data_IF_566998881463
#
_entry.id   IF_566998881463
#
_cell.length_a   1.000
_cell.length_b   1.000
_cell.length_c   1.000
_cell.angle_alpha   90.00
_cell.angle_beta   90.00
_cell.angle_gamma   90.00
#
_symmetry.space_group_name_H-M   'P 1'
#
loop_
_entity.id
_entity.type
_entity.pdbx_description
1 polymer ?
#
# COMPACT_ATOMS: atom_id res chain seq x y z
N UNK A 1 -36.97 -4.10 23.48
CA UNK A 1 -36.40 -5.03 24.41
C UNK A 1 -34.91 -4.92 24.18
N UNK A 2 -34.02 -5.36 25.76
CA UNK A 2 -33.18 -5.26 25.70
C UNK A 2 -32.45 -6.19 24.96
N UNK A 3 -30.97 -5.92 24.14
CA UNK A 3 -30.67 -7.57 23.45
C UNK A 3 -29.74 -8.16 23.72
N UNK A 4 -29.92 -7.77 25.68
CA UNK A 4 -29.14 -9.31 26.19
C UNK A 4 -29.80 -9.20 27.81
N UNK A 5 -30.19 -10.53 27.67
CA UNK A 5 -30.60 -11.11 29.33
C UNK A 5 -29.68 -10.45 30.09
N UNK A 6 -30.78 -10.33 31.22
CA UNK A 6 -29.94 -9.78 32.81
C UNK A 6 -29.27 -11.12 33.59
N UNK A 7 -28.70 -12.15 32.97
CA UNK A 7 -27.75 -13.05 32.73
C UNK A 7 -26.35 -13.01 32.35
N UNK A 8 -26.65 -12.71 31.16
CA UNK A 8 -25.79 -11.93 30.76
C UNK A 8 -25.02 -10.84 30.78
N UNK A 9 -25.76 -9.53 31.80
CA UNK A 9 -25.44 -8.78 32.20
C UNK A 9 -24.76 -9.16 33.36
N UNK A 10 -25.07 -10.17 34.23
CA UNK A 10 -24.84 -10.12 35.52
C UNK A 10 -23.11 -10.85 34.96
N UNK A 11 -22.94 -11.83 34.00
CA UNK A 11 -21.80 -12.50 34.33
C UNK A 11 -20.96 -11.67 33.16
N UNK A 12 -20.84 -10.63 32.74
CA UNK A 12 -20.23 -9.32 31.73
C UNK A 12 -19.40 -8.41 33.13
N UNK A 13 -20.66 -7.94 34.04
CA UNK A 13 -19.76 -7.05 35.27
C UNK A 13 -19.39 -8.58 36.28
N UNK A 14 -19.63 -9.72 36.09
CA UNK A 14 -18.85 -10.49 37.47
C UNK A 14 -17.27 -10.83 37.08
N UNK A 15 -17.53 -10.94 35.35
CA UNK A 15 -15.92 -11.49 34.56
C UNK A 15 -15.20 -10.00 34.24
N UNK A 16 -15.88 -9.04 34.45
CA UNK A 16 -14.56 -8.12 34.07
C UNK A 16 -14.88 -6.74 35.44
N UNK A 17 -13.44 -6.81 35.95
CA UNK A 17 -13.37 -6.14 37.00
C UNK A 17 -13.94 -4.39 37.27
N UNK A 18 -14.82 -4.08 36.28
CA UNK A 18 -15.16 -2.70 36.16
C UNK A 18 -15.26 -1.99 37.71
N UNK A 19 -14.59 -0.89 37.65
CA UNK A 19 -14.08 -0.18 38.88
C UNK A 19 -14.47 1.40 38.20
N UNK A 20 -14.72 1.52 37.18
CA UNK A 20 -14.99 3.07 36.62
C UNK A 20 -16.15 2.65 34.85
N UNK A 21 -16.79 3.81 34.70
CA UNK A 21 -17.47 4.04 33.80
C UNK A 21 -16.13 4.01 32.86
N UNK A 22 -15.33 4.32 32.47
CA UNK A 22 -14.17 4.34 31.69
C UNK A 22 -14.05 2.65 31.35
N UNK A 23 -13.93 1.77 32.16
CA UNK A 23 -13.72 0.28 32.34
C UNK A 23 -14.77 -0.33 31.25
N UNK A 24 -15.75 0.05 31.40
CA UNK A 24 -17.05 -0.20 30.56
C UNK A 24 -17.26 0.39 29.49
N UNK A 25 -16.96 1.44 28.96
CA UNK A 25 -16.65 2.06 27.88
C UNK A 25 -15.17 1.59 26.78
N UNK A 26 -14.00 1.23 27.78
CA UNK A 26 -12.70 0.44 26.77
C UNK A 26 -13.48 -0.66 26.42
N UNK A 27 -14.08 -1.71 27.24
CA UNK A 27 -14.88 -2.76 27.14
C UNK A 27 -15.29 -3.10 25.64
N UNK A 28 -16.72 -1.86 25.96
CA UNK A 28 -17.35 -1.74 24.54
C UNK A 28 -16.61 -1.52 23.38
N UNK A 29 -15.35 -0.82 23.65
CA UNK A 29 -14.77 -0.09 22.39
C UNK A 29 -13.85 -1.90 21.55
N UNK A 30 -13.20 -2.38 22.87
CA UNK A 30 -12.81 -3.89 22.51
C UNK A 30 -13.85 -4.70 21.70
N UNK A 31 -15.11 -4.88 22.27
CA UNK A 31 -15.88 -5.64 21.43
C UNK A 31 -16.39 -5.34 20.03
N UNK A 32 -16.59 -3.99 19.95
CA UNK A 32 -16.58 -3.43 18.86
C UNK A 32 -16.04 -3.42 18.09
N UNK A 33 -14.43 -3.39 18.36
CA UNK A 33 -13.28 -3.66 17.22
C UNK A 33 -13.15 -5.01 17.09
N UNK A 34 -13.66 -5.77 17.75
CA UNK A 34 -13.73 -7.61 17.39
C UNK A 34 -14.66 -8.06 16.32
N UNK A 35 -15.66 -7.71 16.63
CA UNK A 35 -16.81 -7.63 16.05
C UNK A 35 -16.52 -6.89 14.71
N UNK A 36 -15.87 -5.71 13.97
CA UNK A 36 -15.80 -5.23 13.12
C UNK A 36 -14.74 -5.87 12.60
N UNK A 37 -13.50 -6.22 13.03
CA UNK A 37 -12.43 -7.16 12.60
C UNK A 37 -13.18 -8.62 12.18
N UNK A 38 -14.16 -9.28 12.94
CA UNK A 38 -14.73 -10.30 12.27
C UNK A 38 -15.56 -10.26 10.84
N UNK A 39 -16.50 -8.93 11.05
CA UNK A 39 -17.07 -8.49 9.89
C UNK A 39 -16.16 -8.20 8.41
N UNK A 40 -15.04 -7.69 8.78
CA UNK A 40 -13.93 -8.19 7.87
C UNK A 40 -13.70 -9.06 7.08
N UNK A 41 -13.18 -9.80 8.52
CA UNK A 41 -12.43 -10.93 8.00
C UNK A 41 -13.77 -12.07 6.95
N UNK A 42 -14.80 -12.37 7.62
CA UNK A 42 -15.84 -12.59 7.12
C UNK A 42 -16.62 -12.50 5.32
N UNK A 43 -16.54 -10.58 5.46
CA UNK A 43 -16.67 -9.99 4.20
C UNK A 43 -15.73 -10.47 3.32
N UNK A 44 -14.28 -10.39 3.65
CA UNK A 44 -13.31 -10.72 2.53
C UNK A 44 -13.32 -12.24 2.26
N UNK A 45 -13.87 -13.00 3.16
CA UNK A 45 -13.86 -14.75 2.67
C UNK A 45 -14.88 -15.06 2.17
N UNK A 46 -16.28 -14.79 2.03
CA UNK A 46 -17.44 -15.10 1.32
C UNK A 46 -17.70 -14.21 0.19
N UNK A 47 -17.54 -12.65 0.33
CA UNK A 47 -17.64 -11.93 -1.21
C UNK A 47 -16.08 -12.17 -1.87
N UNK A 48 -15.32 -11.97 -1.65
CA UNK A 48 -14.11 -11.63 -2.27
C UNK A 48 -12.81 -13.21 -2.55
N UNK A 49 -13.47 -14.04 -1.36
CA UNK A 49 -12.58 -15.39 -1.57
C UNK A 49 -10.96 -15.29 -1.30
N UNK A 50 -10.73 -14.61 0.05
CA UNK A 50 -9.91 -14.09 0.66
C UNK A 50 -9.62 -14.64 1.78
N UNK A 51 -9.76 -16.40 1.68
CA UNK A 51 -9.12 -16.79 3.58
C UNK A 51 -7.77 -16.92 3.83
N UNK A 52 -8.19 -16.42 4.83
CA UNK A 52 -6.92 -16.01 5.86
C UNK A 52 -6.09 -16.89 5.62
N UNK A 53 -3.97 -16.42 5.60
CA UNK A 53 -3.14 -17.19 5.14
C UNK A 53 -3.19 -17.91 3.94
N UNK A 54 -4.37 -17.88 3.17
CA UNK A 54 -4.07 -18.81 1.51
C UNK A 54 -3.39 -18.12 0.62
N UNK A 55 -2.00 -18.64 0.88
CA UNK A 55 -1.18 -18.07 -0.34
C UNK A 55 -1.04 -18.76 -1.69
N UNK A 56 -2.42 -19.22 -2.05
CA UNK A 56 -2.40 -20.26 -3.62
C UNK A 56 -2.86 -18.63 -4.44
N UNK A 57 -2.42 -19.37 -6.25
CA UNK A 57 -2.92 -18.27 -7.03
C UNK A 57 -4.49 -18.47 -7.29
N UNK A 58 -5.01 -17.78 -6.71
CA UNK A 58 -6.28 -17.25 -7.11
C UNK A 58 -6.71 -17.03 -8.13
N UNK A 59 -7.78 -17.60 -8.90
CA UNK A 59 -8.49 -17.58 -10.51
C UNK A 59 -9.54 -16.60 -10.05
N UNK A 60 -9.58 -14.99 -9.77
CA UNK A 60 -10.40 -14.31 -9.43
C UNK A 60 -9.91 -12.77 -10.73
N UNK A 61 -11.42 -12.20 -10.94
CA UNK A 61 -10.93 -11.50 -11.60
C UNK A 61 -10.04 -10.09 -11.25
N UNK A 62 -9.37 -9.83 -9.73
CA UNK A 62 -8.59 -9.33 -8.64
C UNK A 62 -7.10 -10.10 -8.97
N UNK A 63 -6.76 -11.40 -10.34
CA UNK A 63 -5.96 -12.00 -9.96
C UNK A 63 -4.42 -11.05 -10.49
N UNK A 64 -2.94 -10.99 -9.91
CA UNK A 64 -1.63 -11.09 -10.40
C UNK A 64 -1.68 -10.74 -11.69
N UNK A 65 -2.30 -10.25 -12.83
CA UNK A 65 -1.76 -10.43 -14.33
C UNK A 65 -1.85 -9.03 -14.36
N UNK A 66 -0.36 -9.00 -14.28
CA UNK A 66 0.45 -7.14 -14.69
C UNK A 66 0.60 -6.93 -16.31
N UNK A 67 -0.55 -7.76 -16.76
CA UNK A 67 -0.89 -7.73 -19.10
C UNK A 67 -1.17 -6.45 -18.77
N UNK A 68 -0.63 -5.69 -20.26
CA UNK A 68 -1.03 -4.38 -20.43
C UNK A 68 -2.45 -4.40 -20.51
N UNK A 69 -3.07 -5.57 -21.32
CA UNK A 69 -4.82 -5.79 -21.20
C UNK A 69 -5.51 -5.35 -19.91
N UNK A 70 -4.92 -5.76 -18.41
CA UNK A 70 -5.51 -5.54 -17.22
C UNK A 70 -5.15 -3.66 -17.28
N UNK A 71 -3.82 -3.18 -17.10
CA UNK A 71 -3.54 -1.93 -16.70
C UNK A 71 -4.64 -0.78 -17.96
N UNK A 72 -4.61 -1.48 -18.83
CA UNK A 72 -5.38 -0.26 -19.94
C UNK A 72 -7.24 -0.63 -19.34
N UNK A 73 -7.17 -1.78 -18.69
CA UNK A 73 -9.00 -1.45 -18.20
C UNK A 73 -8.86 -0.39 -16.81
N UNK A 74 -8.03 -0.60 -16.12
CA UNK A 74 -7.90 0.39 -15.04
C UNK A 74 -7.82 1.91 -15.77
N UNK A 75 -7.31 1.96 -16.29
CA UNK A 75 -6.83 3.40 -17.13
C UNK A 75 -8.40 3.69 -17.78
N UNK A 76 -8.86 3.15 -18.38
CA UNK A 76 -10.01 3.51 -18.92
C UNK A 76 -11.58 3.58 -17.69
N UNK A 77 -11.12 2.82 -16.63
CA UNK A 77 -11.84 3.31 -15.57
C UNK A 77 -12.04 4.14 -14.69
N UNK A 78 -10.36 4.87 -14.91
CA UNK A 78 -10.67 6.02 -14.43
C UNK A 78 -10.80 7.36 -14.92
N UNK A 79 -10.95 7.09 -16.60
CA UNK A 79 -11.59 8.16 -17.68
C UNK A 79 -13.22 7.96 -17.36
N UNK A 80 -13.63 6.56 -17.21
CA UNK A 80 -15.13 6.42 -17.33
C UNK A 80 -15.75 6.67 -15.79
N UNK A 81 -14.90 7.58 -14.46
CA UNK A 81 -14.63 8.20 -13.33
C UNK A 81 -14.84 9.45 -13.53
N UNK A 82 -14.54 10.24 -14.29
CA UNK A 82 -14.45 11.17 -15.34
C UNK A 82 -13.41 11.85 -15.10
N UNK A 83 -11.86 11.29 -14.85
CA UNK A 83 -10.84 11.55 -14.97
C UNK A 83 -10.91 12.24 -16.42
N UNK A 84 -10.43 13.35 -16.77
CA UNK A 84 -10.61 13.76 -18.02
C UNK A 84 -8.84 14.19 -18.52
N UNK A 85 -7.53 14.76 -17.98
CA UNK A 85 -6.68 14.82 -17.89
C UNK A 85 -5.69 14.67 -16.77
N UNK A 86 -4.42 13.88 -17.38
CA UNK A 86 -3.04 13.74 -16.28
C UNK A 86 -2.13 14.19 -16.44
N UNK A 87 -1.43 15.03 -15.80
CA UNK A 87 0.02 15.90 -15.94
C UNK A 87 0.87 14.61 -16.21
N UNK A 88 0.95 14.05 -14.95
CA UNK A 88 1.75 13.03 -14.80
C UNK A 88 1.22 11.79 -14.02
N UNK A 89 2.22 10.70 -14.43
CA UNK A 89 1.79 9.33 -14.30
C UNK A 89 3.57 8.82 -12.93
N UNK A 90 3.75 8.71 -11.94
CA UNK A 90 4.64 8.19 -11.30
C UNK A 90 4.41 6.69 -11.10
N UNK A 91 4.94 6.00 -11.83
CA UNK A 91 4.87 4.46 -11.81
C UNK A 91 6.37 3.91 -11.41
N UNK A 92 6.16 2.57 -10.70
CA UNK A 92 7.12 1.72 -10.53
C UNK A 92 7.83 1.28 -11.83
N UNK A 93 7.66 0.89 -13.35
CA UNK A 93 7.66 0.56 -14.09
C UNK A 93 7.26 -1.00 -14.41
N UNK A 94 6.06 -1.48 -13.91
CA UNK A 94 5.66 -2.70 -14.54
C UNK A 94 5.21 -2.73 -15.94
N UNK A 95 5.42 -4.10 -16.46
CA UNK A 95 5.36 -4.49 -17.69
C UNK A 95 4.05 -3.97 -18.50
N UNK A 96 3.63 -3.44 -19.26
CA UNK A 96 2.47 -3.37 -19.72
C UNK A 96 1.65 -1.93 -19.55
N UNK A 97 1.93 -1.17 -18.53
CA UNK A 97 1.55 -0.32 -17.78
C UNK A 97 1.82 1.14 -18.50
N UNK A 98 3.07 1.11 -19.12
CA UNK A 98 3.65 2.28 -19.96
C UNK A 98 2.69 2.33 -20.96
N UNK A 99 2.56 1.57 -21.81
CA UNK A 99 2.12 1.58 -23.36
C UNK A 99 0.14 1.39 -23.20
N UNK A 100 -0.34 1.43 -21.34
CA UNK A 100 -1.65 1.75 -21.05
C UNK A 100 -1.59 2.66 -21.09
N UNK A 101 -0.72 3.33 -20.52
CA UNK A 101 -0.72 5.13 -19.69
C UNK A 101 -0.93 5.34 -21.39
N UNK A 102 -0.23 5.10 -21.93
CA UNK A 102 -0.22 6.02 -23.49
C UNK A 102 -0.79 6.33 -23.91
N UNK A 103 -1.99 4.84 -23.81
CA UNK A 103 -3.04 4.69 -24.74
C UNK A 103 -4.22 5.21 -24.19
N UNK A 104 -4.03 5.61 -23.04
CA UNK A 104 -5.25 6.16 -22.47
C UNK A 104 -5.15 7.50 -21.94
N UNK A 105 -4.07 8.01 -21.54
CA UNK A 105 -3.64 9.69 -21.51
C UNK A 105 -2.31 9.74 -22.42
N UNK A 106 -2.43 10.39 -23.35
CA UNK A 106 -1.60 10.41 -24.12
C UNK A 106 -0.52 11.66 -24.17
N UNK A 107 -1.28 12.49 -23.36
CA UNK A 107 -0.31 14.23 -23.19
C UNK A 107 0.34 13.65 -21.80
N UNK A 108 0.22 12.91 -21.00
CA UNK A 108 0.71 12.52 -19.50
C UNK A 108 1.72 12.24 -19.60
N UNK A 109 2.84 12.86 -18.88
CA UNK A 109 4.45 12.37 -18.48
C UNK A 109 4.42 11.49 -17.84
N UNK A 110 5.23 10.77 -18.17
CA UNK A 110 5.46 9.01 -17.23
C UNK A 110 6.89 9.10 -16.35
N UNK A 111 6.38 9.13 -15.32
CA UNK A 111 7.88 9.24 -14.34
C UNK A 111 7.89 8.44 -13.88
N UNK A 112 9.66 7.46 -13.34
CA UNK A 112 10.17 6.30 -12.80
C UNK A 112 9.45 6.99 -11.22
N UNK A 113 9.01 5.96 -10.22
CA UNK A 113 8.69 6.52 -8.81
C UNK A 113 10.01 6.30 -7.91
N UNK A 114 10.52 7.48 -7.44
CA UNK A 114 11.92 7.33 -6.97
C UNK A 114 11.96 6.35 -5.71
N UNK A 115 10.51 6.36 -5.24
CA UNK A 115 10.47 6.16 -4.01
C UNK A 115 10.79 4.67 -4.18
N UNK A 116 10.33 3.87 -5.13
CA UNK A 116 9.89 2.88 -5.40
C UNK A 116 11.65 2.19 -5.99
N UNK A 117 12.15 3.20 -6.64
CA UNK A 117 13.92 2.78 -7.03
C UNK A 117 14.25 2.91 -5.58
N UNK A 118 14.41 3.43 -4.69
CA UNK A 118 15.06 3.71 -3.75
C UNK A 118 14.60 1.98 -2.50
N UNK A 119 13.52 1.65 -2.74
CA UNK A 119 12.94 0.51 -2.00
C UNK A 119 13.64 -0.53 -2.44
N UNK A 120 13.57 -0.49 -4.19
CA UNK A 120 14.50 -1.56 -4.84
C UNK A 120 15.70 -1.76 -4.73
N UNK A 121 16.05 -0.16 -4.47
CA UNK A 121 18.27 -0.35 -4.05
C UNK A 121 18.42 -1.07 -2.78
N UNK A 122 17.62 -0.80 -1.59
CA UNK A 122 17.52 -1.60 -0.29
C UNK A 122 17.83 -3.16 -0.24
N UNK A 123 17.35 -3.34 -1.24
CA UNK A 123 17.63 -5.14 -1.47
C UNK A 123 18.77 -5.63 -1.43
N UNK A 124 19.40 -4.47 -2.39
CA UNK A 124 21.13 -4.52 -2.37
C UNK A 124 21.91 -3.97 -1.14
N UNK A 125 21.77 -3.42 -0.39
CA UNK A 125 22.21 -2.22 0.70
C UNK A 125 22.20 -3.32 2.12
N UNK A 126 23.18 -3.48 2.89
CA UNK A 126 23.14 -3.91 4.15
C UNK A 126 22.29 -2.86 5.06
N UNK A 127 21.78 -3.79 6.19
CA UNK A 127 20.54 -3.14 6.90
C UNK A 127 21.38 -2.07 7.98
N UNK A 128 22.67 -2.18 8.18
CA UNK A 128 23.62 -1.23 8.81
C UNK A 128 23.52 -0.11 7.80
N UNK A 129 23.53 0.18 6.56
CA UNK A 129 23.22 1.16 5.79
C UNK A 129 22.64 2.18 5.22
N UNK A 130 21.75 1.07 5.28
CA UNK A 130 20.28 1.83 5.14
C UNK A 130 19.98 3.11 4.92
N UNK A 131 20.33 3.54 6.42
CA UNK A 131 20.39 5.11 6.68
C UNK A 131 21.09 6.21 6.00
N UNK A 132 22.70 5.56 5.61
CA UNK A 132 23.67 6.36 5.18
C UNK A 132 23.07 6.30 3.83
N UNK A 133 23.22 5.43 3.23
CA UNK A 133 22.82 5.18 1.92
C UNK A 133 21.72 6.07 1.30
N UNK A 134 20.26 6.04 1.81
CA UNK A 134 19.45 6.68 2.03
C UNK A 134 19.49 7.84 1.80
N UNK A 135 20.47 8.68 2.89
CA UNK A 135 20.53 10.01 3.27
C UNK A 135 21.73 10.60 1.84
N UNK A 136 22.67 9.68 1.73
CA UNK A 136 23.02 10.01 0.18
C UNK A 136 22.52 10.41 -0.77
N UNK A 137 21.40 9.14 -1.02
CA UNK A 137 20.44 9.06 -2.27
C UNK A 137 19.83 10.18 -2.35
N UNK A 138 19.20 10.64 -1.40
CA UNK A 138 18.82 11.73 -1.30
C UNK A 138 19.30 13.56 -2.23
N UNK A 139 20.34 13.58 -2.02
CA UNK A 139 21.00 14.42 -2.67
C UNK A 139 21.00 14.59 -3.95
N UNK A 140 20.95 13.45 -4.67
CA UNK A 140 20.53 13.37 -5.82
C UNK A 140 19.23 13.88 -6.51
N UNK A 141 18.66 13.41 -5.67
CA UNK A 141 16.48 13.99 -6.19
C UNK A 141 16.34 14.97 -5.59
N UNK A 142 17.52 15.69 -4.37
CA UNK A 142 17.40 17.34 -4.48
C UNK A 142 18.17 17.98 -4.79
N UNK A 143 18.84 17.65 -5.62
CA UNK A 143 19.78 18.74 -6.43
C UNK A 143 18.73 19.81 -7.71
N UNK A 144 19.89 21.18 -7.77
CA UNK A 144 18.84 22.29 -7.93
C UNK A 144 18.85 21.87 -9.60
N UNK A 145 19.18 21.09 -10.31
CA UNK A 145 18.85 20.66 -11.65
C UNK A 145 19.98 19.40 -11.78
N UNK A 146 19.60 18.89 -13.55
CA UNK A 146 20.08 17.37 -13.76
C UNK A 146 21.69 17.74 -13.51
N UNK A 147 22.73 18.31 -14.48
CA UNK A 147 23.59 18.63 -14.12
C UNK A 147 24.56 18.22 -12.66
N UNK A 148 23.97 18.32 -11.93
CA UNK A 148 24.43 18.87 -10.11
C UNK A 148 23.23 17.31 -9.42
N UNK A 149 22.75 16.22 -10.13
CA UNK A 149 21.88 15.82 -9.74
C UNK A 149 22.96 14.17 -10.72
N UNK A 150 23.19 14.76 -11.28
CA UNK A 150 24.07 13.69 -12.38
C UNK A 150 25.62 13.64 -11.25
N UNK A 151 25.69 14.43 -11.07
CA UNK A 151 27.47 14.74 -10.46
C UNK A 151 27.30 13.78 -9.21
N UNK A 152 26.07 14.26 -8.36
CA UNK A 152 25.63 13.53 -6.79
C UNK A 152 25.24 11.68 -7.34
N UNK A 153 24.90 11.90 -8.80
CA UNK A 153 24.69 9.95 -8.61
C UNK A 153 26.21 9.29 -8.56
N UNK A 154 27.04 10.14 -9.44
CA UNK A 154 28.51 9.81 -9.52
C UNK A 154 28.83 9.51 -8.09
N UNK A 155 29.15 10.32 -7.17
CA UNK A 155 29.57 10.49 -5.98
C UNK A 155 28.74 8.87 -5.35
N UNK A 156 27.32 9.01 -5.32
CA UNK A 156 26.81 7.67 -4.93
C UNK A 156 27.22 5.91 -5.49
N UNK A 157 27.64 6.31 -6.36
CA UNK A 157 28.42 5.41 -7.17
C UNK A 157 29.90 4.88 -7.09
N UNK A 158 30.60 5.81 -6.82
CA UNK A 158 31.55 5.69 -6.69
C UNK A 158 32.16 5.20 -4.74
N UNK A 159 31.07 5.56 -3.93
CA UNK A 159 30.71 5.38 -2.43
C UNK A 159 30.34 3.94 -2.39
N UNK A 160 29.05 3.70 -2.78
CA UNK A 160 28.39 2.27 -2.79
C UNK A 160 28.51 1.37 -4.07
N UNK A 161 28.82 1.35 -5.24
CA UNK A 161 29.40 0.47 -6.07
C UNK A 161 30.62 -0.25 -6.17
N UNK A 162 31.43 -0.27 -4.86
CA UNK A 162 32.13 -0.83 -4.82
C UNK A 162 31.50 -2.03 -3.71
N UNK A 163 30.41 -3.09 -4.22
CA UNK A 163 30.35 -3.91 -3.37
C UNK A 163 29.92 -5.41 -3.76
#
# INVERSE_FOLDING_TARGET
MSTLSKEQIKAIVKGNNFQSVTDVTNYLKDIFKDIIQELMEAELEEKLGYAKEERSAKNTDNCRNESSKFWLGVMNDLKNRGVQDVMLFCVDGLTGLKEAINAAFPMAEIQRCIIHQLRNSFKYVSCKDIKAFSNDFKNVYKAINEEVALEKFYELKEKWGKS
#
